data_IF_837415186285
#
_entry.id   IF_837415186285
#
_cell.length_a   1.000
_cell.length_b   1.000
_cell.length_c   1.000
_cell.angle_alpha   90.00
_cell.angle_beta   90.00
_cell.angle_gamma   90.00
#
_symmetry.space_group_name_H-M   'P 1'
#
loop_
_entity.id
_entity.type
_entity.pdbx_description
1 polymer ?
#
# COMPACT_ATOMS: atom_id res chain seq x y z
N UNK A 1 -15.28 -13.14 26.78
CA UNK A 1 -14.88 -11.59 27.35
C UNK A 1 -14.31 -11.69 28.36
N UNK A 2 -15.04 -12.26 29.81
CA UNK A 2 -14.50 -11.92 30.95
C UNK A 2 -13.43 -12.84 31.41
N UNK A 3 -12.75 -13.71 30.80
CA UNK A 3 -10.95 -13.87 31.24
C UNK A 3 -10.01 -13.20 30.49
N UNK A 4 -10.68 -12.97 29.41
CA UNK A 4 -9.36 -11.35 28.76
C UNK A 4 -9.47 -10.11 29.83
N UNK A 5 -10.94 -9.91 30.26
CA UNK A 5 -10.78 -8.75 31.00
C UNK A 5 -9.98 -9.22 32.17
N UNK A 6 -10.36 -9.81 32.28
CA UNK A 6 -9.79 -10.12 34.17
C UNK A 6 -8.43 -10.57 34.08
N UNK A 7 -7.68 -11.03 33.17
CA UNK A 7 -6.36 -11.16 32.60
C UNK A 7 -5.36 -9.42 32.74
N UNK A 8 -4.18 -10.06 34.16
CA UNK A 8 -3.63 -9.39 34.56
C UNK A 8 -2.11 -9.75 33.73
N UNK A 9 -1.02 -8.65 33.78
CA UNK A 9 0.03 -8.88 33.19
C UNK A 9 0.61 -9.71 34.09
N UNK A 10 1.96 -10.30 33.92
CA UNK A 10 3.40 -10.68 34.56
C UNK A 10 4.16 -10.82 34.01
N UNK A 11 5.39 -11.38 34.97
CA UNK A 11 6.33 -10.74 34.48
C UNK A 11 7.17 -11.27 33.05
N UNK A 12 6.10 -12.71 32.19
CA UNK A 12 6.12 -12.91 31.35
C UNK A 12 5.11 -12.97 30.87
N UNK A 13 5.21 -12.92 29.21
CA UNK A 13 3.47 -12.82 28.66
C UNK A 13 2.56 -14.40 28.96
N UNK A 14 1.45 -13.87 29.09
CA UNK A 14 0.04 -14.89 29.39
C UNK A 14 -0.13 -15.19 27.87
N UNK A 15 -0.55 -16.25 27.77
CA UNK A 15 -1.27 -16.57 26.17
C UNK A 15 -2.75 -17.20 27.06
N UNK A 16 -3.33 -16.67 26.90
CA UNK A 16 -4.99 -17.25 26.88
C UNK A 16 -5.68 -17.84 25.70
N UNK A 17 -5.81 -19.04 25.51
CA UNK A 17 -6.04 -19.88 24.35
C UNK A 17 -7.59 -20.14 24.31
N UNK A 18 -8.30 -20.17 23.41
CA UNK A 18 -9.43 -20.10 22.87
C UNK A 18 -10.34 -21.84 22.84
N UNK A 19 -10.99 -21.57 23.35
CA UNK A 19 -11.87 -23.09 23.43
C UNK A 19 -12.45 -23.93 22.40
N UNK A 20 -12.92 -22.61 21.44
CA UNK A 20 -13.64 -22.80 20.29
C UNK A 20 -13.16 -22.50 19.03
N UNK A 21 -12.05 -21.57 18.68
CA UNK A 21 -11.16 -21.57 18.13
C UNK A 21 -9.79 -22.14 17.66
N UNK A 22 -9.41 -23.49 16.99
CA UNK A 22 -7.91 -23.69 17.44
C UNK A 22 -6.85 -23.36 17.51
N UNK A 23 -5.58 -22.48 18.03
CA UNK A 23 -5.03 -21.96 17.30
C UNK A 23 -5.12 -20.29 17.92
N UNK A 24 -6.77 -19.88 17.98
CA UNK A 24 -6.54 -18.42 18.41
C UNK A 24 -6.38 -18.53 19.86
N UNK A 25 -5.95 -17.22 20.36
CA UNK A 25 -5.47 -16.88 21.57
C UNK A 25 -5.31 -15.39 21.83
N UNK A 26 -5.38 -14.74 23.07
CA UNK A 26 -5.01 -13.70 23.42
C UNK A 26 -3.47 -13.61 24.21
N UNK A 27 -2.91 -12.69 24.05
CA UNK A 27 -1.43 -12.80 24.25
C UNK A 27 -1.90 -11.34 25.43
N UNK A 28 -1.44 -11.52 26.35
CA UNK A 28 -0.76 -10.27 27.69
C UNK A 28 0.35 -9.83 27.86
N UNK A 29 0.81 -8.92 27.57
CA UNK A 29 2.53 -8.86 27.64
C UNK A 29 2.44 -8.26 28.95
N UNK A 30 4.11 -8.05 29.32
CA UNK A 30 4.57 -7.32 30.41
C UNK A 30 4.08 -5.81 30.93
N UNK A 31 3.59 -5.24 29.80
CA UNK A 31 3.15 -4.03 29.56
C UNK A 31 1.64 -4.03 29.81
N UNK A 32 1.13 -5.11 30.47
CA UNK A 32 -0.28 -5.08 29.92
C UNK A 32 -1.12 -5.20 28.74
N UNK A 33 -0.77 -4.80 27.89
CA UNK A 33 -1.05 -4.69 26.20
C UNK A 33 -1.62 -6.27 26.02
N UNK A 34 -3.07 -6.59 25.57
CA UNK A 34 -3.48 -7.53 25.14
C UNK A 34 -3.49 -7.43 23.11
N UNK A 35 -2.77 -8.45 23.33
CA UNK A 35 -2.95 -8.81 21.55
C UNK A 35 -3.67 -10.51 20.89
N UNK A 36 -4.76 -10.14 20.63
CA UNK A 36 -5.00 -11.22 19.61
C UNK A 36 -4.36 -11.56 18.65
N UNK A 37 -4.24 -13.30 19.00
CA UNK A 37 -2.98 -13.65 18.05
C UNK A 37 -3.71 -14.92 17.07
N UNK A 38 -3.13 -15.57 16.24
CA UNK A 38 -3.74 -16.75 15.58
C UNK A 38 -2.53 -17.35 15.10
N UNK A 39 -2.19 -18.58 15.31
CA UNK A 39 -1.64 -19.62 15.22
C UNK A 39 -1.90 -20.39 14.47
N UNK A 40 -1.51 -20.91 13.39
CA UNK A 40 -1.82 -21.82 12.00
C UNK A 40 -0.46 -22.66 11.68
N UNK A 41 -0.76 -23.56 10.55
CA UNK A 41 -0.01 -24.05 10.01
C UNK A 41 -0.44 -23.78 8.41
N UNK A 42 0.85 -23.15 7.38
CA UNK A 42 0.52 -22.92 5.79
C UNK A 42 0.14 -24.37 5.39
N UNK A 43 -0.03 -24.47 4.01
CA UNK A 43 -0.49 -26.14 3.07
C UNK A 43 1.31 -25.99 2.76
N UNK A 44 2.65 -25.21 3.06
CA UNK A 44 4.00 -25.76 2.95
C UNK A 44 3.68 -26.10 4.26
N UNK A 45 3.51 -26.18 5.19
CA UNK A 45 3.94 -26.73 6.88
C UNK A 45 4.42 -25.66 7.49
N UNK A 46 4.49 -24.45 6.90
CA UNK A 46 4.88 -23.43 8.11
C UNK A 46 4.34 -22.78 8.90
N UNK A 47 4.98 -22.66 10.19
CA UNK A 47 4.14 -22.01 11.46
C UNK A 47 4.07 -20.74 11.13
N UNK A 48 2.91 -19.79 11.33
CA UNK A 48 2.95 -19.25 11.54
C UNK A 48 1.98 -18.56 12.77
N UNK A 49 1.89 -17.56 12.98
CA UNK A 49 1.76 -16.78 14.71
C UNK A 49 1.74 -15.15 15.08
N UNK A 50 0.65 -14.87 13.71
CA UNK A 50 0.56 -13.42 13.46
C UNK A 50 -0.26 -12.91 14.34
N UNK A 51 -0.75 -11.72 14.65
CA UNK A 51 -1.56 -10.46 15.46
C UNK A 51 -2.46 -10.62 14.41
N UNK A 52 -3.85 -10.66 14.99
CA UNK A 52 -5.05 -10.10 14.12
C UNK A 52 -5.69 -8.60 14.66
N UNK A 53 -5.28 -8.39 16.01
CA UNK A 53 -4.92 -6.78 16.26
C UNK A 53 -5.08 -6.84 17.83
N UNK A 54 -5.18 -5.35 18.64
CA UNK A 54 -5.32 -5.21 20.34
C UNK A 54 -6.85 -5.34 20.54
N UNK A 55 -7.05 -5.89 21.87
CA UNK A 55 -7.90 -5.80 22.97
C UNK A 55 -8.24 -4.19 22.85
N UNK A 56 -9.74 -4.01 22.56
CA UNK A 56 -9.93 -2.56 22.94
C UNK A 56 -10.09 -1.44 21.33
N UNK A 57 -9.15 -2.15 20.35
CA UNK A 57 -9.48 -2.02 18.74
C UNK A 57 -10.59 -2.82 18.62
N UNK A 58 -10.45 -4.33 18.21
CA UNK A 58 -11.61 -5.31 18.52
C UNK A 58 -11.92 -6.34 19.51
N UNK A 59 -13.44 -5.84 19.71
CA UNK A 59 -13.91 -7.40 20.53
C UNK A 59 -13.45 -8.47 20.51
N UNK A 60 -13.66 -9.62 21.77
CA UNK A 60 -13.32 -10.69 21.46
C UNK A 60 -14.06 -11.97 20.17
N UNK A 61 -15.53 -10.92 19.96
CA UNK A 61 -16.20 -11.96 18.95
C UNK A 61 -15.64 -11.55 17.42
N UNK A 62 -15.44 -9.50 17.02
CA UNK A 62 -14.84 -9.77 15.86
C UNK A 62 -13.23 -10.61 15.78
N UNK A 63 -12.50 -10.27 16.51
CA UNK A 63 -11.27 -11.47 16.87
C UNK A 63 -11.10 -12.57 16.61
N UNK A 64 -12.49 -13.43 17.11
CA UNK A 64 -12.67 -14.47 16.34
C UNK A 64 -13.10 -14.83 15.18
N UNK A 65 -14.32 -14.17 14.63
CA UNK A 65 -14.33 -14.03 13.49
C UNK A 65 -13.48 -13.72 12.18
N UNK A 66 -12.61 -13.18 12.60
CA UNK A 66 -11.46 -12.46 11.92
C UNK A 66 -10.83 -13.59 11.48
N UNK A 67 -10.31 -14.40 13.00
CA UNK A 67 -9.77 -16.22 12.99
C UNK A 67 -10.16 -17.14 12.45
N UNK A 68 -11.42 -17.16 12.54
CA UNK A 68 -12.29 -18.28 11.47
C UNK A 68 -11.87 -18.10 9.92
N UNK A 69 -12.35 -16.32 9.30
CA UNK A 69 -11.88 -16.21 8.25
C UNK A 69 -10.50 -16.39 7.76
N UNK A 70 -9.71 -15.94 8.24
CA UNK A 70 -7.81 -16.62 7.93
C UNK A 70 -8.02 -18.02 7.82
N UNK A 71 -8.95 -18.83 9.21
CA UNK A 71 -8.24 -20.59 8.59
C UNK A 71 -8.95 -20.90 7.44
N UNK A 72 -9.85 -20.04 7.03
CA UNK A 72 -10.79 -20.31 5.96
C UNK A 72 -9.99 -20.40 4.17
N UNK A 73 -9.50 -19.07 4.76
CA UNK A 73 -8.41 -19.07 3.86
C UNK A 73 -7.41 -19.72 3.66
N UNK A 74 -6.56 -20.20 4.98
CA UNK A 74 -5.66 -21.47 4.88
C UNK A 74 -6.07 -22.40 4.27
N UNK A 75 -7.19 -23.02 4.59
CA UNK A 75 -7.93 -24.12 4.18
C UNK A 75 -7.50 -24.02 2.54
N UNK A 76 -8.08 -22.77 2.19
CA UNK A 76 -8.20 -22.54 0.56
C UNK A 76 -6.79 -22.55 -0.17
N UNK A 77 -5.71 -22.66 0.32
CA UNK A 77 -4.18 -22.44 -0.09
C UNK A 77 -3.45 -21.22 0.18
N UNK A 78 -4.27 -20.25 0.85
CA UNK A 78 -3.93 -18.56 1.00
C UNK A 78 -2.99 -18.67 2.26
N UNK A 79 -1.69 -17.63 2.19
CA UNK A 79 -1.26 -17.01 3.76
C UNK A 79 -1.73 -15.98 3.52
N UNK A 80 -2.61 -15.59 4.77
CA UNK A 80 -3.27 -14.16 5.53
C UNK A 80 -2.01 -13.68 5.90
N UNK A 81 -1.15 -14.31 6.53
CA UNK A 81 0.62 -13.27 7.12
C UNK A 81 0.95 -13.33 6.07
N UNK A 82 1.34 -13.66 5.12
CA UNK A 82 2.40 -13.42 4.20
C UNK A 82 1.83 -12.04 3.41
N UNK A 83 0.33 -12.41 3.15
CA UNK A 83 -0.77 -11.44 2.29
C UNK A 83 0.04 -9.90 2.68
N UNK A 84 -0.61 -10.03 4.40
CA UNK A 84 -0.43 -8.82 5.45
C UNK A 84 0.90 -7.88 5.25
N UNK A 85 1.42 -8.91 5.23
CA UNK A 85 3.36 -9.06 5.57
C UNK A 85 3.69 -8.16 4.06
N UNK A 86 3.01 -8.54 3.25
CA UNK A 86 3.38 -8.12 1.62
C UNK A 86 2.89 -6.78 1.22
N UNK A 87 1.59 -7.16 1.24
CA UNK A 87 1.26 -5.27 1.44
C UNK A 87 1.63 -4.31 2.82
N UNK A 88 2.26 -4.49 3.42
CA UNK A 88 2.67 -3.44 4.79
C UNK A 88 4.24 -3.25 3.83
N UNK A 89 5.00 -4.17 3.46
CA UNK A 89 5.95 -3.99 2.82
C UNK A 89 6.02 -3.28 1.52
N UNK A 90 4.62 -3.44 0.60
CA UNK A 90 4.92 -2.78 -0.77
C UNK A 90 5.46 -1.49 -1.08
N UNK A 91 5.57 -1.16 -1.93
CA UNK A 91 6.29 0.27 -2.44
C UNK A 91 5.39 1.51 -2.28
N UNK A 92 6.14 2.52 -1.45
CA UNK A 92 4.74 3.77 -1.87
C UNK A 92 5.20 4.26 -3.47
N UNK A 93 4.43 5.12 -3.33
CA UNK A 93 4.37 6.32 -4.85
C UNK A 93 6.16 6.98 -4.79
N UNK A 94 6.36 7.10 -3.52
CA UNK A 94 7.65 8.27 -3.31
C UNK A 94 8.88 7.01 -3.74
N UNK A 95 8.74 5.75 -2.82
CA UNK A 95 9.37 4.92 -3.18
C UNK A 95 9.96 4.36 -5.25
N UNK A 96 8.30 4.55 -5.51
CA UNK A 96 8.53 4.10 -7.06
C UNK A 96 8.97 5.34 -7.76
N UNK A 97 8.96 6.30 -7.09
CA UNK A 97 9.66 7.97 -7.97
C UNK A 97 11.11 7.58 -7.93
N UNK A 98 11.81 7.46 -6.81
CA UNK A 98 13.04 7.21 -6.49
C UNK A 98 13.40 5.70 -7.54
N UNK A 99 12.85 4.88 -7.50
CA UNK A 99 13.63 3.72 -7.93
C UNK A 99 13.10 4.44 -9.51
N UNK A 100 12.13 4.55 -10.39
CA UNK A 100 11.95 5.78 -11.59
C UNK A 100 13.33 6.47 -12.35
N UNK A 101 13.45 7.19 -11.49
CA UNK A 101 14.94 7.97 -11.52
C UNK A 101 15.98 7.49 -11.20
N UNK A 102 16.29 6.30 -10.98
CA UNK A 102 17.40 5.06 -10.87
C UNK A 102 17.78 4.63 -11.64
N UNK A 103 16.81 3.92 -11.98
CA UNK A 103 16.63 2.49 -13.03
C UNK A 103 16.24 3.01 -14.15
N UNK A 104 15.80 3.80 -14.45
CA UNK A 104 15.14 3.93 -16.11
C UNK A 104 15.69 5.39 -16.76
N UNK A 105 15.45 6.40 -15.72
CA UNK A 105 15.24 7.83 -15.95
C UNK A 105 16.93 8.25 -16.47
N UNK A 106 18.08 8.04 -15.25
CA UNK A 106 19.31 8.15 -15.19
C UNK A 106 20.14 7.05 -16.70
N UNK A 107 19.20 6.22 -17.20
CA UNK A 107 20.24 5.18 -17.99
C UNK A 107 19.34 5.46 -19.41
N UNK A 108 18.24 6.48 -19.82
CA UNK A 108 17.53 6.15 -20.65
C UNK A 108 17.38 7.67 -20.82
N UNK A 109 17.27 8.86 -20.02
CA UNK A 109 17.49 10.17 -20.48
C UNK A 109 18.25 10.98 -20.68
N UNK A 110 18.58 12.29 -21.12
CA UNK A 110 19.41 12.94 -21.48
C UNK A 110 19.35 13.79 -19.66
N UNK A 111 20.75 14.67 -19.13
CA UNK A 111 20.56 15.29 -17.92
C UNK A 111 19.27 16.33 -17.78
N UNK A 112 19.10 17.06 -18.75
CA UNK A 112 18.03 17.97 -18.79
C UNK A 112 16.48 17.07 -18.33
N UNK A 113 16.27 16.44 -19.23
CA UNK A 113 15.34 15.62 -18.86
C UNK A 113 15.41 14.86 -18.05
N UNK A 114 16.36 14.24 -17.13
CA UNK A 114 15.99 13.74 -15.58
C UNK A 114 16.10 15.14 -15.00
N UNK A 115 16.88 16.17 -14.86
CA UNK A 115 16.27 17.46 -14.27
C UNK A 115 14.83 17.50 -14.01
N UNK A 116 14.13 17.68 -15.25
CA UNK A 116 12.96 18.03 -15.37
C UNK A 116 11.80 17.05 -14.97
N UNK A 117 12.11 15.09 -15.00
CA UNK A 117 11.36 14.75 -13.91
C UNK A 117 11.46 15.00 -12.77
N UNK A 118 12.71 15.31 -12.14
CA UNK A 118 12.94 14.85 -10.53
C UNK A 118 12.03 16.43 -10.34
N UNK A 119 11.94 17.35 -10.90
CA UNK A 119 11.53 18.83 -10.53
C UNK A 119 9.66 18.70 -10.64
N UNK A 120 9.28 18.10 -11.74
CA UNK A 120 7.94 17.35 -11.23
C UNK A 120 7.10 16.50 -10.39
N UNK A 121 8.27 15.32 -10.50
CA UNK A 121 7.87 14.37 -8.75
C UNK A 121 8.08 15.14 -7.71
N UNK A 122 8.72 16.25 -7.50
CA UNK A 122 9.16 16.79 -6.23
C UNK A 122 7.67 17.79 -5.86
N UNK A 123 7.76 18.50 -6.64
CA UNK A 123 6.55 19.72 -7.08
C UNK A 123 4.90 18.86 -7.15
N UNK A 124 4.99 18.13 -7.80
CA UNK A 124 3.18 17.54 -8.31
C UNK A 124 2.76 16.20 -7.35
N UNK A 125 4.06 15.55 -8.03
CA UNK A 125 4.10 13.60 -7.36
C UNK A 125 3.70 13.50 -6.08
N UNK A 126 4.50 13.76 -5.27
CA UNK A 126 5.25 13.02 -3.99
C UNK A 126 3.96 13.83 -3.19
N UNK A 127 4.32 15.09 -3.12
CA UNK A 127 3.07 15.71 -2.51
C UNK A 127 1.73 15.52 -2.59
N UNK A 128 1.25 14.96 -3.67
CA UNK A 128 -0.24 14.25 -3.57
C UNK A 128 -0.32 12.83 -3.28
N UNK A 129 0.52 11.98 -4.25
CA UNK A 129 0.48 10.44 -3.66
C UNK A 129 1.58 10.00 -3.24
N UNK A 130 2.78 10.56 -3.00
CA UNK A 130 3.92 9.49 -2.42
C UNK A 130 4.16 8.84 -1.28
N UNK A 131 2.56 9.38 -0.21
CA UNK A 131 2.04 7.85 1.12
C UNK A 131 1.46 6.75 0.72
N UNK A 132 0.91 7.03 -0.79
CA UNK A 132 -0.18 6.18 -0.65
C UNK A 132 1.08 5.00 -1.40
N UNK A 133 0.57 3.74 -1.34
CA UNK A 133 1.33 2.14 -1.94
C UNK A 133 0.94 2.06 -3.41
N UNK A 134 1.74 2.19 -4.07
CA UNK A 134 2.11 1.82 -5.42
C UNK A 134 0.64 0.70 -5.72
N UNK A 135 0.03 0.32 -5.54
CA UNK A 135 -1.00 -1.05 -5.22
C UNK A 135 -2.40 -0.72 -5.04
N UNK A 136 -2.18 0.22 -4.03
CA UNK A 136 -3.76 1.11 -3.84
C UNK A 136 -4.02 2.40 -4.39
N UNK A 137 -3.38 2.67 -5.37
CA UNK A 137 -3.78 4.00 -5.93
C UNK A 137 -4.66 3.32 -7.31
N UNK A 138 -5.84 4.31 -7.13
CA UNK A 138 -6.56 4.39 -7.80
C UNK A 138 -6.78 5.60 -8.80
N UNK A 139 -7.59 4.86 -9.89
CA UNK A 139 -8.17 6.47 -10.66
C UNK A 139 -8.83 7.67 -10.44
N UNK A 140 -9.28 6.95 -9.52
CA UNK A 140 -10.13 8.62 -8.77
C UNK A 140 -8.77 9.18 -8.02
N UNK A 141 -7.54 8.66 -7.45
CA UNK A 141 -6.73 9.40 -7.07
C UNK A 141 -5.41 10.02 -7.88
N UNK A 142 -5.54 9.96 -9.15
CA UNK A 142 -4.83 10.28 -10.08
C UNK A 142 -5.92 11.41 -10.42
N UNK A 143 -6.93 11.44 -10.82
CA UNK A 143 -8.05 12.40 -11.25
C UNK A 143 -7.67 13.67 -10.61
N UNK A 144 -7.72 12.84 -8.95
CA UNK A 144 -7.78 14.38 -8.05
C UNK A 144 -6.68 15.24 -7.86
N UNK A 145 -5.50 14.22 -8.03
CA UNK A 145 -4.27 15.04 -8.04
C UNK A 145 -4.35 15.87 -9.57
N UNK A 146 -4.65 15.75 -10.95
CA UNK A 146 -4.82 16.47 -12.01
C UNK A 146 -5.85 17.56 -11.66
N UNK A 147 -6.92 17.57 -11.10
CA UNK A 147 -7.95 18.47 -10.96
C UNK A 147 -7.40 19.47 -10.08
N UNK A 148 -6.55 19.37 -9.04
CA UNK A 148 -5.38 20.38 -8.13
C UNK A 148 -4.45 20.70 -8.73
N UNK A 149 -4.38 20.33 -10.09
CA UNK A 149 -3.59 21.01 -11.09
C UNK A 149 -3.93 22.02 -12.02
N UNK A 150 -4.96 21.80 -11.78
CA UNK A 150 -5.87 22.57 -13.65
C UNK A 150 -5.60 24.09 -13.32
N UNK A 151 -5.31 24.92 -13.09
CA UNK A 151 -4.95 26.10 -12.82
C UNK A 151 -3.42 25.73 -13.53
N UNK A 152 -2.93 25.08 -13.98
CA UNK A 152 -1.58 25.23 -14.56
C UNK A 152 -1.92 23.52 -15.82
N UNK A 153 -2.09 23.83 -16.57
CA UNK A 153 -2.61 22.69 -17.54
C UNK A 153 -1.12 22.04 -18.20
N UNK A 154 -0.41 22.74 -18.61
CA UNK A 154 0.93 22.38 -19.06
C UNK A 154 1.40 21.45 -17.88
N UNK A 155 1.64 21.81 -16.95
CA UNK A 155 2.68 21.19 -15.63
C UNK A 155 1.67 20.24 -15.35
N UNK A 156 0.52 20.26 -15.76
CA UNK A 156 -0.68 19.04 -14.77
C UNK A 156 -0.60 17.49 -15.82
N UNK A 157 -0.46 18.24 -17.48
CA UNK A 157 -0.23 17.02 -18.74
C UNK A 157 1.50 16.52 -18.28
N UNK A 158 2.40 17.42 -17.89
CA UNK A 158 3.49 16.76 -17.69
C UNK A 158 3.76 15.88 -16.78
N UNK A 159 3.06 16.23 -15.56
CA UNK A 159 2.99 14.72 -14.29
C UNK A 159 2.33 13.86 -14.55
N UNK A 160 0.77 13.99 -15.49
CA UNK A 160 0.53 12.96 -15.42
C UNK A 160 1.02 11.79 -16.51
N UNK A 161 2.23 12.51 -17.37
CA UNK A 161 3.03 11.84 -18.47
C UNK A 161 3.90 10.98 -17.89
N UNK A 162 4.73 11.74 -16.60
CA UNK A 162 5.73 10.73 -15.97
C UNK A 162 4.79 9.78 -15.14
N UNK A 163 3.40 10.33 -14.37
CA UNK A 163 2.93 9.48 -13.25
C UNK A 163 2.51 8.24 -14.57
N UNK A 164 1.93 8.21 -15.60
CA UNK A 164 1.49 7.13 -16.34
C UNK A 164 2.70 6.15 -17.04
N UNK A 165 4.21 6.69 -17.03
CA UNK A 165 5.15 5.80 -17.31
C UNK A 165 5.61 5.32 -16.67
N UNK A 166 5.53 6.29 -15.17
CA UNK A 166 6.00 5.37 -13.89
C UNK A 166 5.02 4.26 -13.22
N UNK A 167 3.99 4.33 -13.43
CA UNK A 167 2.74 3.14 -13.10
C UNK A 167 2.85 2.16 -14.27
N UNK A 168 3.23 2.16 -15.83
CA UNK A 168 3.84 1.08 -16.64
C UNK A 168 4.50 0.41 -16.41
N UNK A 169 5.33 1.08 -15.82
CA UNK A 169 7.03 0.48 -15.31
C UNK A 169 6.44 -0.24 -13.79
N UNK A 170 5.93 0.54 -13.00
CA UNK A 170 5.29 -0.61 -11.81
C UNK A 170 4.42 -1.99 -11.73
N UNK A 171 3.87 -2.22 -13.26
CA UNK A 171 3.46 -3.08 -13.61
C UNK A 171 4.76 -3.81 -14.06
N UNK A 172 5.32 -3.50 -15.01
CA UNK A 172 6.40 -4.20 -15.26
C UNK A 172 7.38 -4.59 -14.06
N UNK A 173 7.62 -4.49 -12.96
CA UNK A 173 8.48 -4.36 -12.03
C UNK A 173 7.57 -5.66 -10.87
N UNK A 174 6.26 -6.08 -11.72
CA UNK A 174 5.53 -6.57 -10.48
C UNK A 174 5.16 -5.88 -8.74
N UNK A 175 4.98 -4.44 -9.09
CA UNK A 175 4.40 -3.64 -7.99
C UNK A 175 3.04 -3.60 -7.95
N UNK A 176 2.52 -3.14 -9.43
CA UNK A 176 1.16 -3.67 -9.85
C UNK A 176 0.50 -5.03 -10.62
N UNK A 177 -0.74 -5.77 -9.78
CA UNK A 177 -1.34 -6.24 -11.77
C UNK A 177 -0.92 -5.82 -12.97
N UNK A 178 -0.66 -6.15 -13.80
CA UNK A 178 -0.83 -5.96 -15.32
C UNK A 178 -2.23 -5.77 -15.79
N UNK A 179 -1.96 -4.57 -16.60
CA UNK A 179 -3.32 -4.11 -17.00
C UNK A 179 -3.84 -3.24 -15.54
N UNK A 180 -3.21 -2.67 -15.17
CA UNK A 180 -3.85 -2.00 -13.82
C UNK A 180 -3.52 -0.73 -13.42
N UNK A 181 -2.85 -0.26 -14.67
CA UNK A 181 -2.44 1.86 -14.65
C UNK A 181 -3.19 2.44 -14.29
N UNK A 182 -3.19 3.32 -12.98
CA UNK A 182 -4.91 4.34 -12.46
C UNK A 182 -4.25 5.05 -13.75
N UNK A 183 -3.63 5.73 -14.40
CA UNK A 183 -3.56 7.22 -15.12
C UNK A 183 -4.34 6.47 -16.68
N UNK A 184 -5.04 4.87 -16.76
CA UNK A 184 -5.75 4.42 -17.90
C UNK A 184 -6.91 5.41 -17.72
N UNK A 185 -7.60 5.91 -18.87
CA UNK A 185 -8.68 6.28 -19.28
C UNK A 185 -9.39 7.96 -18.28
N UNK A 186 -7.72 8.70 -17.79
CA UNK A 186 -7.93 9.57 -17.20
C UNK A 186 -7.66 11.03 -18.36
N UNK A 187 -8.26 11.75 -18.45
CA UNK A 187 -7.99 12.79 -19.52
C UNK A 187 -6.83 13.66 -19.14
N UNK A 188 -6.39 14.09 -20.03
CA UNK A 188 -4.92 15.51 -19.97
C UNK A 188 -6.07 16.48 -20.55
N UNK A 189 -5.30 17.43 -19.86
CA UNK A 189 -5.61 18.93 -20.22
C UNK A 189 -5.67 19.15 -21.84
N UNK A 190 -6.22 20.05 -22.31
CA UNK A 190 -6.45 20.61 -23.85
C UNK A 190 -5.14 21.36 -23.79
N UNK A 191 -4.13 21.19 -24.93
CA UNK A 191 -3.02 21.74 -25.02
C UNK A 191 -3.44 23.39 -25.23
N UNK A 192 -2.89 24.61 -25.04
CA UNK A 192 -3.26 25.60 -25.49
C UNK A 192 -2.39 25.42 -26.81
N UNK A 193 -3.39 26.05 -28.23
CA UNK A 193 -2.42 26.38 -29.11
C UNK A 193 -1.26 27.27 -29.38
N UNK A 194 -0.07 26.80 -29.80
CA UNK A 194 1.17 27.49 -29.62
C UNK A 194 0.87 28.34 -30.40
N UNK A 195 0.63 29.82 -30.37
CA UNK A 195 0.74 31.10 -31.21
C UNK A 195 2.20 31.55 -31.41
N UNK A 196 2.71 31.10 -32.63
CA UNK A 196 3.87 31.79 -33.09
C UNK A 196 3.46 32.90 -33.65
N UNK A 197 3.97 34.28 -33.08
CA UNK A 197 4.04 35.26 -33.38
C UNK A 197 5.04 35.77 -34.60
N UNK A 198 4.84 35.22 -35.90
CA UNK A 198 5.50 35.61 -36.65
C UNK A 198 5.94 37.25 -36.18
N UNK A 199 7.27 37.88 -36.24
CA UNK A 199 7.52 39.41 -35.63
C UNK A 199 8.22 39.66 -37.29
N UNK A 200 7.47 39.95 -38.05
CA UNK A 200 8.24 41.07 -39.10
C UNK A 200 9.19 41.43 -38.97
#
# INVERSE_FOLDING_TARGET
KSAVDAAQPQAQPVELRDTLIPGFMCKVTPAGRKVFMLQYRTNAGERRKPALGLYGELTVEQARSLAQEWLAEVRRGGDPSAAKAAARSAPTVKELCTKFMEDYSKQRNKPSTQRGYQAVIDRCIVPMLGRLKVQDVKRPDVATAMKKMAHKPAEANRAFSVMRKMFNLAEVWGHRPDGTNPCRHVPMYPNGKATHLISD
#
